data_IF_003269086144
#
_entry.id   IF_003269086144
#
_cell.length_a   1.000
_cell.length_b   1.000
_cell.length_c   1.000
_cell.angle_alpha   90.00
_cell.angle_beta   90.00
_cell.angle_gamma   90.00
#
_symmetry.space_group_name_H-M   'P 1'
#
loop_
_entity.id
_entity.type
_entity.pdbx_description
1 polymer ?
#
# COMPACT_ATOMS: atom_id res chain seq x y z
N UNK A 1 8.35 -13.67 -21.45
CA UNK A 1 7.98 -12.84 -23.01
C UNK A 1 6.28 -12.49 -23.04
N UNK A 2 5.77 -13.21 -22.93
CA UNK A 2 3.84 -12.93 -22.54
C UNK A 2 3.35 -12.17 -21.87
N UNK A 3 3.86 -11.30 -20.52
CA UNK A 3 3.71 -10.60 -19.65
C UNK A 3 4.47 -9.25 -19.97
N UNK A 4 5.42 -9.04 -20.73
CA UNK A 4 6.13 -7.49 -20.74
C UNK A 4 5.10 -7.05 -22.27
N UNK A 5 4.72 -7.79 -23.18
CA UNK A 5 3.88 -7.22 -23.66
C UNK A 5 2.48 -6.77 -23.59
N UNK A 6 1.49 -7.53 -22.71
CA UNK A 6 0.67 -6.91 -21.59
C UNK A 6 0.54 -5.48 -20.88
N UNK A 7 1.60 -5.69 -20.65
CA UNK A 7 1.97 -4.23 -19.71
C UNK A 7 2.60 -3.26 -20.62
N UNK A 8 2.98 -2.85 -21.49
CA UNK A 8 3.49 -1.85 -22.63
C UNK A 8 1.83 -1.89 -23.42
N UNK A 9 1.14 -2.76 -23.57
CA UNK A 9 -0.04 -2.28 -24.52
C UNK A 9 -0.90 -1.97 -23.30
N UNK A 10 -0.90 -2.00 -22.19
CA UNK A 10 -1.86 -1.29 -20.67
C UNK A 10 -0.82 0.35 -20.71
N UNK A 11 0.30 0.70 -20.63
CA UNK A 11 0.97 1.70 -20.66
C UNK A 11 0.45 2.69 -22.00
N UNK A 12 -0.03 1.97 -23.04
CA UNK A 12 0.09 2.75 -24.41
C UNK A 12 -1.43 3.41 -24.20
N UNK A 13 -2.57 2.91 -23.45
CA UNK A 13 -3.70 3.37 -23.43
C UNK A 13 -4.00 3.93 -22.40
N UNK A 14 -3.00 4.64 -21.45
CA UNK A 14 -3.09 5.57 -19.80
C UNK A 14 -2.36 6.49 -20.99
N UNK A 15 -2.60 7.93 -21.83
CA UNK A 15 -2.06 8.86 -22.25
C UNK A 15 -1.79 9.65 -21.04
N UNK A 16 -2.46 9.73 -19.83
CA UNK A 16 -2.30 10.93 -18.62
C UNK A 16 -1.21 10.23 -17.31
N UNK A 17 -0.34 9.56 -17.40
CA UNK A 17 0.91 9.46 -16.64
C UNK A 17 1.57 9.78 -16.62
N UNK A 18 1.78 11.13 -15.93
CA UNK A 18 3.12 11.90 -15.76
C UNK A 18 4.49 11.39 -15.53
N UNK A 19 5.80 11.63 -15.19
CA UNK A 19 7.46 10.53 -15.03
C UNK A 19 6.74 9.83 -14.14
N UNK A 20 6.43 10.43 -12.47
CA UNK A 20 6.18 9.52 -11.06
C UNK A 20 5.43 8.41 -11.26
N UNK A 21 4.11 8.12 -11.86
CA UNK A 21 3.37 7.13 -11.85
C UNK A 21 3.85 6.19 -12.91
N UNK A 22 4.73 6.98 -14.04
CA UNK A 22 5.21 5.56 -14.65
C UNK A 22 6.32 4.78 -13.79
N UNK A 23 6.92 6.10 -12.65
CA UNK A 23 7.79 5.06 -12.18
C UNK A 23 7.62 4.09 -11.28
N UNK A 24 6.46 4.09 -10.60
CA UNK A 24 5.32 2.94 -9.95
C UNK A 24 5.29 1.69 -10.79
N UNK A 25 5.11 1.87 -12.05
CA UNK A 25 5.66 1.00 -12.64
C UNK A 25 6.22 -0.61 -12.99
N UNK A 26 7.68 0.25 -13.03
CA UNK A 26 8.97 0.38 -13.53
C UNK A 26 9.40 -0.43 -12.20
N UNK A 27 9.34 -0.26 -10.91
CA UNK A 27 10.23 -1.11 -10.10
C UNK A 27 9.69 -2.35 -9.38
N UNK A 28 9.67 -3.70 -10.67
CA UNK A 28 9.69 -4.78 -10.24
C UNK A 28 10.76 -5.16 -9.05
N UNK A 29 10.79 -4.99 -7.83
CA UNK A 29 11.49 -5.60 -6.97
C UNK A 29 11.19 -7.04 -7.11
N UNK A 30 12.31 -7.81 -7.72
CA UNK A 30 12.17 -9.09 -8.05
C UNK A 30 12.54 -10.20 -6.92
N UNK A 31 11.43 -10.60 -5.99
CA UNK A 31 11.62 -11.37 -5.07
C UNK A 31 11.87 -12.71 -5.53
N UNK A 32 12.74 -13.50 -5.32
CA UNK A 32 12.93 -14.57 -5.83
C UNK A 32 11.91 -15.95 -4.68
N UNK A 33 12.18 -17.23 -5.08
CA UNK A 33 11.43 -18.00 -4.25
C UNK A 33 11.90 -18.43 -2.55
N UNK A 34 13.31 -17.94 -3.07
CA UNK A 34 13.85 -18.08 -1.27
C UNK A 34 13.59 -17.08 -1.18
N UNK A 35 13.16 -15.85 -1.61
CA UNK A 35 12.76 -14.83 -0.35
C UNK A 35 11.46 -14.90 -0.10
N UNK A 36 10.52 -15.52 -0.85
CA UNK A 36 9.12 -15.97 -0.62
C UNK A 36 8.75 -16.27 0.46
N UNK A 37 9.85 -17.91 0.65
CA UNK A 37 9.72 -18.53 1.80
C UNK A 37 10.30 -17.95 3.43
N UNK A 38 11.56 -16.95 3.05
CA UNK A 38 11.85 -16.61 4.41
C UNK A 38 10.74 -16.05 4.80
N UNK A 39 9.97 -15.02 3.67
CA UNK A 39 8.96 -14.03 4.51
C UNK A 39 7.75 -14.79 4.99
N UNK A 40 7.52 -16.28 4.32
CA UNK A 40 6.34 -17.04 5.02
C UNK A 40 6.77 -17.56 6.15
N UNK A 41 8.28 -17.96 6.31
CA UNK A 41 8.62 -17.95 8.04
C UNK A 41 8.73 -17.46 8.86
N UNK A 42 8.50 -15.42 8.76
CA UNK A 42 8.81 -14.54 9.06
C UNK A 42 7.71 -14.42 9.63
N UNK A 43 6.10 -14.38 8.48
CA UNK A 43 4.59 -14.26 9.45
C UNK A 43 4.56 -15.40 9.79
N UNK A 44 4.89 -16.66 9.76
CA UNK A 44 4.51 -17.75 10.36
C UNK A 44 4.96 -17.31 12.24
N UNK A 45 6.52 -16.88 12.26
CA UNK A 45 6.99 -16.70 13.37
C UNK A 45 7.83 -15.00 13.66
N UNK A 46 6.84 -13.96 13.82
CA UNK A 46 7.28 -13.01 13.46
C UNK A 46 8.80 -12.24 14.97
N UNK A 47 8.71 -13.08 15.47
CA UNK A 47 10.14 -12.96 16.59
C UNK A 47 11.37 -14.24 16.19
N UNK A 48 11.21 -14.80 15.17
CA UNK A 48 12.19 -15.83 15.09
C UNK A 48 13.35 -14.66 14.47
N UNK A 49 14.78 -14.94 15.47
CA UNK A 49 15.69 -14.40 15.03
C UNK A 49 16.45 -15.18 13.33
N UNK A 50 17.32 -14.42 12.85
CA UNK A 50 17.72 -15.02 12.03
C UNK A 50 18.66 -16.05 11.79
N UNK A 51 19.08 -16.50 13.12
CA UNK A 51 19.60 -18.00 13.00
C UNK A 51 18.40 -18.97 13.22
N UNK A 52 17.36 -19.18 13.94
CA UNK A 52 16.44 -19.72 13.76
C UNK A 52 15.40 -19.87 12.09
N UNK A 53 15.28 -18.63 11.75
CA UNK A 53 14.93 -18.52 10.19
C UNK A 53 15.82 -19.46 9.55
N UNK A 54 17.23 -19.33 9.41
CA UNK A 54 18.08 -20.19 8.81
C UNK A 54 18.21 -21.20 8.99
N UNK A 55 18.06 -22.11 10.47
CA UNK A 55 17.33 -23.24 10.78
C UNK A 55 16.75 -24.12 10.48
N UNK A 56 15.46 -23.21 10.06
CA UNK A 56 14.05 -23.38 9.56
C UNK A 56 14.03 -23.93 8.24
N UNK A 57 14.80 -22.80 7.67
CA UNK A 57 14.44 -23.22 6.08
C UNK A 57 15.49 -23.84 5.36
N UNK A 58 16.76 -24.18 6.52
CA UNK A 58 17.62 -25.01 5.55
C UNK A 58 18.89 -24.24 4.85
N UNK A 59 18.93 -22.86 5.45
CA UNK A 59 19.28 -21.64 4.62
C UNK A 59 20.68 -21.63 5.30
N UNK A 60 22.02 -20.62 4.53
CA UNK A 60 23.00 -20.59 5.67
C UNK A 60 22.67 -19.34 6.10
N UNK A 61 23.33 -19.17 7.53
CA UNK A 61 22.68 -17.58 8.31
C UNK A 61 23.40 -16.37 7.59
N UNK A 62 24.40 -16.62 6.74
CA UNK A 62 25.08 -15.47 5.48
C UNK A 62 23.86 -15.29 4.57
N UNK A 63 23.23 -16.15 3.93
CA UNK A 63 22.33 -15.51 3.30
C UNK A 63 21.17 -15.59 3.91
N UNK A 64 20.38 -15.76 5.14
CA UNK A 64 19.56 -15.12 5.60
C UNK A 64 19.87 -13.96 5.55
N UNK A 65 21.19 -13.39 6.55
CA UNK A 65 21.13 -12.16 6.79
C UNK A 65 21.43 -10.98 5.22
N UNK A 66 22.10 -11.43 4.50
CA UNK A 66 22.34 -10.87 2.96
C UNK A 66 21.20 -10.08 2.59
N UNK A 67 19.71 -11.09 2.69
CA UNK A 67 18.51 -11.37 2.29
C UNK A 67 17.78 -10.21 2.94
N UNK A 68 18.00 -10.18 4.41
CA UNK A 68 17.37 -8.85 5.52
C UNK A 68 17.86 -7.52 4.84
N UNK A 69 19.42 -7.68 4.85
CA UNK A 69 20.07 -6.37 4.29
C UNK A 69 19.47 -5.84 3.55
N UNK A 70 19.17 -6.64 2.04
CA UNK A 70 18.89 -6.24 0.85
C UNK A 70 17.50 -5.29 1.26
N UNK A 71 16.64 -6.39 1.57
CA UNK A 71 15.15 -5.89 1.95
C UNK A 71 15.23 -4.72 2.51
N UNK A 72 15.95 -3.97 3.55
CA UNK A 72 16.12 -3.31 4.48
C UNK A 72 16.17 -2.28 3.38
N UNK A 73 17.64 -1.93 2.78
CA UNK A 73 18.03 -1.21 1.38
C UNK A 73 16.92 -0.90 0.32
N UNK A 74 16.28 -1.48 -0.13
CA UNK A 74 15.42 -2.11 -1.09
C UNK A 74 14.15 -1.22 -0.91
N UNK A 75 13.71 -1.08 0.49
CA UNK A 75 12.67 -1.10 1.52
C UNK A 75 11.65 -2.14 1.26
N UNK A 76 11.67 -3.48 0.88
CA UNK A 76 10.93 -4.73 0.22
C UNK A 76 9.41 -4.40 1.66
N UNK A 77 10.08 -4.00 3.11
CA UNK A 77 9.33 -4.70 4.48
C UNK A 77 8.73 -2.82 4.04
N UNK A 78 7.41 -3.17 4.38
CA UNK A 78 6.47 -1.52 4.98
C UNK A 78 7.41 -1.42 6.28
N UNK A 79 6.81 0.16 6.85
CA UNK A 79 7.37 0.13 7.93
C UNK A 79 6.51 -0.31 9.05
N UNK A 80 6.44 -0.58 10.26
CA UNK A 80 5.50 -1.16 11.31
C UNK A 80 4.76 -0.60 11.53
N UNK A 81 4.75 1.09 11.60
CA UNK A 81 3.23 1.65 12.12
C UNK A 81 1.92 1.54 10.96
N UNK A 82 2.38 0.59 9.44
CA UNK A 82 1.16 -0.03 8.57
C UNK A 82 0.70 -1.46 9.20
N UNK A 83 1.62 -1.84 10.14
CA UNK A 83 0.86 -3.01 11.10
C UNK A 83 0.19 -2.66 12.42
N UNK A 84 -0.18 -1.79 12.65
CA UNK A 84 -0.48 -1.49 13.15
C UNK A 84 -2.20 -0.81 13.22
N UNK A 85 -3.14 -1.22 13.79
CA UNK A 85 -4.54 -1.02 13.24
C UNK A 85 -5.02 0.32 13.87
N UNK A 86 -5.60 0.69 12.87
CA UNK A 86 -6.62 2.22 13.95
C UNK A 86 -7.28 2.15 14.69
N UNK A 87 -8.36 1.01 14.77
CA UNK A 87 -8.71 0.96 16.02
C UNK A 87 -8.32 0.77 17.45
N UNK A 88 -7.04 0.10 17.37
CA UNK A 88 -6.29 0.15 18.53
C UNK A 88 -5.47 1.57 19.09
N UNK A 89 -6.10 1.96 17.72
CA UNK A 89 -5.21 4.03 18.04
C UNK A 89 -6.47 4.49 18.75
N UNK A 90 -7.57 3.93 18.80
CA UNK A 90 -8.96 4.65 19.23
C UNK A 90 -9.62 5.04 17.48
N UNK A 91 -9.05 4.97 16.60
CA UNK A 91 -10.01 5.30 15.34
C UNK A 91 -10.96 4.08 14.94
N UNK A 92 -12.35 3.62 15.09
CA UNK A 92 -12.92 2.46 15.19
C UNK A 92 -13.64 2.38 13.73
N UNK A 93 -13.81 3.59 13.25
CA UNK A 93 -14.44 3.82 12.55
C UNK A 93 -13.41 4.27 10.91
N UNK A 94 -13.52 3.36 9.48
CA UNK A 94 -12.98 3.59 8.54
C UNK A 94 -13.84 4.17 7.46
N UNK A 95 -13.44 4.96 6.50
CA UNK A 95 -14.02 5.56 5.46
C UNK A 95 -13.25 4.96 4.48
N UNK A 96 -13.69 5.36 2.99
CA UNK A 96 -13.02 5.97 1.90
C UNK A 96 -13.93 6.88 1.12
N UNK A 97 -12.89 7.81 0.80
CA UNK A 97 -13.33 9.10 -0.17
C UNK A 97 -12.39 9.32 -1.36
N UNK A 98 -13.85 8.89 -2.34
CA UNK A 98 -13.27 9.68 -3.67
C UNK A 98 -13.38 10.98 -3.98
N UNK A 99 -12.14 11.52 -4.68
CA UNK A 99 -12.21 13.26 -5.09
C UNK A 99 -11.89 12.96 -6.05
N UNK A 100 -13.07 14.20 -6.90
CA UNK A 100 -12.18 14.85 -8.24
C UNK A 100 -11.79 15.79 -7.92
N UNK A 101 -10.51 16.26 -8.26
CA UNK A 101 -9.46 17.62 -8.29
C UNK A 101 -9.28 18.19 -9.48
N UNK A 102 -8.66 19.10 -9.29
CA UNK A 102 -8.02 19.81 -10.30
C UNK A 102 -6.73 19.66 -10.53
N UNK A 103 -6.71 18.78 -11.60
CA UNK A 103 -4.87 18.19 -12.06
C UNK A 103 -3.83 19.26 -12.05
N UNK A 104 -4.24 20.22 -12.51
CA UNK A 104 -2.93 21.46 -12.27
C UNK A 104 -2.49 21.80 -11.12
N UNK A 105 -3.42 21.01 -9.96
CA UNK A 105 -3.19 21.60 -8.94
C UNK A 105 -2.81 20.13 -7.76
N UNK A 106 -2.47 19.12 -8.55
CA UNK A 106 -2.65 17.94 -7.59
C UNK A 106 -1.44 17.57 -6.55
N UNK A 107 -0.21 18.11 -7.25
CA UNK A 107 0.70 18.16 -5.96
C UNK A 107 0.56 18.48 -4.79
N UNK A 108 -0.40 19.78 -4.73
CA UNK A 108 -0.73 20.78 -3.67
C UNK A 108 -1.92 20.28 -2.73
N UNK A 109 -2.80 19.50 -3.97
CA UNK A 109 -3.69 18.77 -2.98
C UNK A 109 -3.01 17.57 -2.25
N UNK A 110 -2.63 16.99 -2.98
CA UNK A 110 -1.68 15.63 -2.06
C UNK A 110 -1.00 16.17 -0.69
N UNK A 111 0.02 16.87 -0.78
CA UNK A 111 0.63 17.87 -0.32
C UNK A 111 -0.14 18.35 1.34
N UNK A 112 -1.34 18.90 0.83
CA UNK A 112 -2.25 19.01 1.77
C UNK A 112 -3.11 18.18 2.87
N UNK A 113 -3.69 16.97 1.73
CA UNK A 113 -3.87 15.95 2.44
C UNK A 113 -3.36 15.04 3.47
N UNK A 114 -2.25 14.95 2.83
CA UNK A 114 -0.95 14.44 3.84
C UNK A 114 -0.79 15.36 5.28
N UNK A 115 -1.61 16.21 5.43
CA UNK A 115 -1.39 17.04 6.80
C UNK A 115 -2.56 16.49 7.43
N UNK A 116 -3.48 15.92 7.28
CA UNK A 116 -4.63 15.44 7.81
C UNK A 116 -4.15 14.12 8.30
N UNK A 117 -4.06 13.96 9.79
CA UNK A 117 -3.60 12.95 10.72
C UNK A 117 -4.78 11.97 10.22
N UNK A 118 -5.69 11.75 10.03
CA UNK A 118 -6.99 10.81 10.06
C UNK A 118 -6.96 9.85 8.52
N UNK A 119 -6.07 10.90 7.62
CA UNK A 119 -5.93 10.36 6.23
C UNK A 119 -4.56 9.06 6.65
N UNK A 120 -5.11 7.69 6.24
CA UNK A 120 -4.38 6.64 6.53
C UNK A 120 -3.69 6.38 4.86
N UNK A 121 -4.27 6.67 3.81
CA UNK A 121 -3.86 6.49 2.45
C UNK A 121 -4.54 7.46 1.58
N UNK A 122 -3.45 7.78 0.65
CA UNK A 122 -3.92 8.01 -0.71
C UNK A 122 -3.67 7.74 -1.87
N UNK A 123 -4.18 6.89 -2.82
CA UNK A 123 -4.34 6.21 -3.71
C UNK A 123 -4.79 7.25 -5.19
N UNK A 124 -3.74 7.68 -6.29
CA UNK A 124 -4.04 8.11 -7.53
C UNK A 124 -5.11 6.75 -8.51
N UNK A 125 -6.39 7.30 -9.19
CA UNK A 125 -7.37 6.46 -9.45
C UNK A 125 -7.47 6.57 -11.42
N UNK A 126 -7.32 5.88 -11.96
CA UNK A 126 -7.65 6.05 -12.93
C UNK A 126 -9.30 6.17 -13.59
N UNK A 127 -9.83 6.68 -13.63
CA UNK A 127 -11.79 6.90 -14.53
C UNK A 127 -12.42 7.88 -13.72
N UNK A 128 -13.80 7.70 -13.40
CA UNK A 128 -14.29 8.85 -12.79
C UNK A 128 -13.90 9.80 -11.19
N UNK A 129 -13.25 9.18 -10.67
CA UNK A 129 -12.33 9.92 -9.36
C UNK A 129 -11.04 10.12 -9.58
N UNK A 130 -10.45 11.08 -9.48
CA UNK A 130 -8.67 11.17 -9.65
C UNK A 130 -8.19 10.20 -8.29
N UNK A 131 -8.84 10.72 -7.74
CA UNK A 131 -8.31 10.16 -5.67
C UNK A 131 -9.14 9.25 -5.34
N UNK A 132 -9.05 8.29 -4.25
CA UNK A 132 -9.31 6.99 -3.49
C UNK A 132 -8.43 7.72 -2.25
N UNK A 133 -8.90 8.28 -1.02
CA UNK A 133 -8.63 8.14 -0.11
C UNK A 133 -9.00 7.48 1.19
N UNK A 134 -7.96 6.86 2.05
CA UNK A 134 -8.38 6.12 3.23
C UNK A 134 -8.75 7.31 4.07
N UNK A 135 -9.70 7.13 4.98
CA UNK A 135 -9.83 7.69 6.55
C UNK A 135 -10.79 7.11 7.44
N UNK A 136 -9.73 7.56 8.67
CA UNK A 136 -10.43 6.62 9.66
C UNK A 136 -10.65 7.96 10.91
N UNK A 137 -12.02 7.34 11.70
CA UNK A 137 -12.08 8.56 12.78
C UNK A 137 -12.63 8.13 14.48
N UNK A 138 -12.69 8.55 15.26
CA UNK A 138 -13.27 8.11 16.32
C UNK A 138 -14.75 7.83 16.60
N UNK A 139 -15.64 8.49 16.05
CA UNK A 139 -17.07 8.43 15.73
C UNK A 139 -17.44 9.28 14.40
N UNK A 140 -18.74 9.64 14.15
CA UNK A 140 -19.98 9.91 13.24
C UNK A 140 -18.98 11.36 12.95
N UNK A 141 -19.24 12.01 13.98
CA UNK A 141 -18.83 13.54 14.35
C UNK A 141 -17.81 13.78 13.52
N UNK A 142 -16.42 13.07 13.97
CA UNK A 142 -15.46 12.76 13.84
C UNK A 142 -15.47 12.53 12.27
N UNK A 143 -16.12 11.66 11.85
CA UNK A 143 -16.09 11.69 10.23
C UNK A 143 -16.46 12.24 9.76
N UNK A 144 -17.55 13.27 10.03
CA UNK A 144 -17.93 14.19 9.19
C UNK A 144 -17.08 15.77 8.86
N UNK A 145 -16.24 16.06 10.69
CA UNK A 145 -15.29 16.66 10.30
C UNK A 145 -14.38 16.35 9.63
N UNK A 146 -13.59 15.72 9.27
CA UNK A 146 -12.32 14.67 8.54
C UNK A 146 -13.04 14.96 7.32
N UNK A 147 -14.45 14.65 6.96
CA UNK A 147 -14.69 14.83 4.67
C UNK A 147 -14.90 16.14 5.09
N UNK A 148 -15.18 16.68 5.95
CA UNK A 148 -15.04 18.53 5.73
C UNK A 148 -13.81 19.23 5.36
N UNK A 149 -12.70 18.83 6.14
CA UNK A 149 -11.55 18.83 5.65
C UNK A 149 -10.66 18.58 4.68
N UNK A 150 -11.61 17.50 4.16
CA UNK A 150 -11.06 16.86 2.82
C UNK A 150 -11.54 18.15 1.57
N UNK A 151 -12.66 17.92 1.65
CA UNK A 151 -13.30 18.82 0.78
C UNK A 151 -12.86 20.36 0.63
N UNK A 152 -12.85 20.80 1.93
CA UNK A 152 -11.85 21.92 1.93
C UNK A 152 -10.50 22.22 1.20
N UNK A 153 -9.92 21.18 1.04
CA UNK A 153 -8.38 21.39 0.52
C UNK A 153 -8.28 22.19 -1.05
N UNK A 154 -8.16 22.92 -1.04
CA UNK A 154 -8.13 24.36 -2.74
C UNK A 154 -7.73 23.03 -3.74
N UNK A 155 -8.54 23.34 -4.40
CA UNK A 155 -8.52 22.22 -5.82
C UNK A 155 -9.30 20.87 -5.59
N UNK A 156 -9.75 20.07 -4.38
CA UNK A 156 -10.59 19.79 -4.73
C UNK A 156 -12.41 19.95 -4.88
N UNK A 157 -12.67 19.51 -6.14
CA UNK A 157 -14.03 19.86 -6.53
C UNK A 157 -15.03 19.44 -5.81
N UNK A 158 -14.71 17.71 -6.04
CA UNK A 158 -16.19 17.03 -5.56
C UNK A 158 -15.83 15.83 -4.58
N UNK A 159 -16.46 15.31 -3.44
CA UNK A 159 -15.94 14.29 -2.46
C UNK A 159 -16.74 13.04 -2.75
N UNK A 160 -16.56 12.04 -2.99
CA UNK A 160 -17.95 10.84 -2.28
C UNK A 160 -17.58 10.20 -1.16
N UNK A 161 -18.17 10.14 0.26
CA UNK A 161 -17.76 9.05 1.15
C UNK A 161 -18.73 7.72 1.21
N UNK A 162 -17.81 7.06 1.45
CA UNK A 162 -18.75 5.41 1.70
C UNK A 162 -17.82 5.05 3.16
N UNK A 163 -18.65 4.95 4.06
CA UNK A 163 -18.07 4.28 5.15
C UNK A 163 -18.16 2.58 5.24
N UNK A 164 -17.22 2.48 5.41
CA UNK A 164 -16.73 0.86 5.74
C UNK A 164 -17.27 -0.37 6.84
N UNK A 165 -18.02 -0.65 6.47
CA UNK A 165 -19.22 -1.15 7.39
C UNK A 165 -18.40 -2.57 8.04
N UNK A 166 -17.48 -3.50 7.34
CA UNK A 166 -17.26 -4.73 7.69
C UNK A 166 -15.61 -4.79 6.99
N UNK A 167 -14.58 -5.28 6.99
CA UNK A 167 -14.17 -5.90 6.94
C UNK A 167 -14.21 -7.33 6.34
N UNK A 168 -14.02 -7.58 4.97
CA UNK A 168 -14.68 -9.46 4.36
C UNK A 168 -13.20 -10.03 4.42
N UNK A 169 -12.22 -9.34 3.75
CA UNK A 169 -11.30 -10.02 3.74
C UNK A 169 -10.32 -8.78 4.23
N UNK A 170 -9.46 -9.16 5.00
CA UNK A 170 -8.37 -8.44 5.73
C UNK A 170 -6.95 -8.19 4.35
N UNK A 171 -6.76 -7.08 4.38
CA UNK A 171 -5.28 -6.80 3.27
C UNK A 171 -4.21 -7.99 3.31
N UNK A 172 -4.10 -8.96 2.51
CA UNK A 172 -3.16 -9.83 2.79
C UNK A 172 -1.99 -10.14 1.54
N UNK A 173 -0.89 -10.21 1.85
CA UNK A 173 0.18 -10.33 0.21
C UNK A 173 0.88 -12.31 0.39
N UNK A 174 0.06 -12.63 1.96
CA UNK A 174 0.51 -14.03 1.95
C UNK A 174 0.18 -15.51 0.83
N UNK A 175 -0.61 -15.16 -0.27
CA UNK A 175 -1.28 -16.11 -0.91
C UNK A 175 -0.08 -15.79 -1.84
N UNK A 176 0.14 -14.62 -2.56
CA UNK A 176 0.98 -14.17 -3.39
C UNK A 176 2.31 -14.69 -2.92
N UNK A 177 2.96 -14.66 -1.90
CA UNK A 177 3.97 -15.36 -1.32
C UNK A 177 3.98 -16.93 -1.73
N UNK A 178 2.97 -17.15 -1.10
CA UNK A 178 2.85 -18.56 -1.32
C UNK A 178 2.85 -19.54 -2.81
N UNK A 179 2.11 -18.98 -3.81
CA UNK A 179 2.31 -19.08 -4.84
C UNK A 179 3.82 -18.49 -5.85
N UNK A 180 4.98 -17.33 -5.10
CA UNK A 180 5.72 -17.55 -5.58
C UNK A 180 6.78 -18.22 -4.78
N UNK A 181 6.77 -18.67 -3.80
CA UNK A 181 7.45 -20.01 -3.42
C UNK A 181 7.37 -21.44 -3.85
N UNK A 182 6.25 -21.63 -4.57
CA UNK A 182 5.53 -23.01 -5.26
C UNK A 182 6.14 -22.69 -7.14
N UNK A 183 6.68 -21.41 -7.41
CA UNK A 183 7.23 -21.69 -8.66
C UNK A 183 8.02 -22.01 -9.05
N UNK A 184 8.15 -23.12 -10.30
CA UNK A 184 9.39 -24.00 -10.79
C UNK A 184 10.31 -22.81 -11.49
#
# INVERSE_FOLDING_TARGET
MHNEQATADLLSMLPILDPPARAILSVVTKLDRTDARLLLAMCDAPRATGVQLAAKLNLARNTVQSRLARWDQEKVLAPIDRCVSPRDLGYPLQAFVTAVVDQHRLDEVIAALATIAQITQVTGLSGAADLLIGVVATDADDLYRVAGLVLAVPGVERTTMSVAMHEVVAYRTRPLLEQLAHRQ
#
